data_IF_734269493347
#
_entry.id   IF_734269493347
#
_cell.length_a   1.000
_cell.length_b   1.000
_cell.length_c   1.000
_cell.angle_alpha   90.00
_cell.angle_beta   90.00
_cell.angle_gamma   90.00
#
_symmetry.space_group_name_H-M   'P 1'
#
loop_
_entity.id
_entity.type
_entity.pdbx_description
1 polymer ?
#
# COMPACT_ATOMS: atom_id res chain seq x y z
N UNK A 1 -3.03 -2.19 -14.13
CA UNK A 1 -2.75 -1.78 -12.64
C UNK A 1 -3.63 -0.76 -11.81
N UNK A 2 -4.23 0.12 -12.48
CA UNK A 2 -4.84 1.52 -12.71
C UNK A 2 -6.02 0.93 -12.93
N UNK A 3 -7.37 1.57 -12.48
CA UNK A 3 -9.02 1.35 -12.42
C UNK A 3 -9.01 2.13 -13.92
N UNK A 4 -9.34 1.08 -15.12
CA UNK A 4 -10.26 -0.01 -14.10
C UNK A 4 -9.41 -1.63 -14.72
N UNK A 5 -8.32 -1.34 -15.13
CA UNK A 5 -7.77 -2.40 -15.61
C UNK A 5 -6.66 -3.41 -14.00
N UNK A 6 -7.08 -2.83 -13.09
CA UNK A 6 -6.58 -3.84 -11.97
C UNK A 6 -6.54 -4.52 -11.17
N UNK A 7 -8.12 -4.94 -11.96
CA UNK A 7 -8.30 -6.65 -11.13
C UNK A 7 -7.52 -8.31 -11.38
N UNK A 8 -6.81 -7.94 -12.29
CA UNK A 8 -5.65 -9.03 -11.95
C UNK A 8 -4.70 -8.64 -11.07
N UNK A 9 -4.26 -7.57 -10.45
CA UNK A 9 -3.34 -7.78 -9.82
C UNK A 9 -3.56 -8.10 -8.32
N UNK A 10 -4.88 -7.85 -7.75
CA UNK A 10 -4.74 -8.62 -5.77
C UNK A 10 -5.00 -10.45 -6.09
N UNK A 11 -5.09 -10.81 -7.08
CA UNK A 11 -5.13 -12.06 -7.62
C UNK A 11 -3.50 -12.79 -7.78
N UNK A 12 -3.11 -12.07 -8.77
CA UNK A 12 -1.65 -12.23 -8.80
C UNK A 12 -1.02 -12.31 -7.48
N UNK A 13 -0.91 -11.37 -6.69
CA UNK A 13 0.00 -11.08 -5.27
C UNK A 13 -0.75 -12.06 -4.39
N UNK A 14 -2.13 -12.31 -4.58
CA UNK A 14 -2.91 -12.78 -3.17
C UNK A 14 -2.04 -14.75 -3.15
N UNK A 15 -2.10 -15.08 -4.55
CA UNK A 15 -1.68 -16.56 -4.85
C UNK A 15 0.02 -16.66 -4.92
N UNK A 16 0.55 -15.97 -5.04
CA UNK A 16 2.26 -15.79 -5.74
C UNK A 16 2.55 -16.17 -4.19
N UNK A 17 3.65 -16.70 -4.29
CA UNK A 17 4.82 -17.36 -2.61
C UNK A 17 4.99 -15.53 -2.21
N UNK A 18 6.18 -16.19 -1.25
CA UNK A 18 5.83 -14.52 -0.34
C UNK A 18 7.02 -14.05 -0.85
N UNK A 19 8.25 -14.39 -1.33
CA UNK A 19 9.09 -13.52 -2.09
C UNK A 19 8.50 -13.01 -3.00
N UNK A 20 7.62 -13.59 -4.15
CA UNK A 20 7.42 -13.48 -5.71
C UNK A 20 5.87 -12.44 -5.39
N UNK A 21 5.14 -12.33 -4.51
CA UNK A 21 4.24 -11.30 -4.15
C UNK A 21 5.00 -9.90 -3.36
N UNK A 22 6.06 -9.81 -2.51
CA UNK A 22 7.35 -9.12 -2.25
C UNK A 22 7.65 -8.51 -3.65
N UNK A 23 7.97 -9.41 -4.48
CA UNK A 23 9.02 -8.81 -5.83
C UNK A 23 8.01 -8.05 -6.56
N UNK A 24 6.58 -8.77 -6.95
CA UNK A 24 5.91 -8.19 -7.85
C UNK A 24 4.94 -6.72 -7.35
N UNK A 25 4.88 -6.47 -5.97
CA UNK A 25 4.31 -5.43 -5.63
C UNK A 25 5.55 -3.96 -5.99
N UNK A 26 6.69 -4.53 -4.73
CA UNK A 26 7.76 -3.30 -5.11
C UNK A 26 8.36 -3.08 -5.83
N UNK A 27 9.02 -4.34 -6.76
CA UNK A 27 10.02 -3.80 -7.81
C UNK A 27 9.35 -4.14 -9.13
N UNK A 28 8.79 -4.90 -9.52
CA UNK A 28 8.40 -5.32 -11.27
C UNK A 28 7.20 -4.09 -11.19
N UNK A 29 6.21 -4.06 -10.55
CA UNK A 29 5.34 -3.09 -10.44
C UNK A 29 5.86 -1.18 -10.77
N UNK A 30 6.93 -1.37 -9.99
CA UNK A 30 7.23 0.00 -9.22
C UNK A 30 8.34 0.71 -10.59
N UNK A 31 9.29 -0.54 -11.32
CA UNK A 31 9.76 -0.02 -12.29
C UNK A 31 9.15 0.50 -13.67
N UNK A 32 7.96 -0.48 -13.74
CA UNK A 32 6.83 0.08 -14.79
C UNK A 32 6.13 1.28 -15.01
N UNK A 33 5.97 1.77 -13.40
CA UNK A 33 5.67 3.01 -12.82
C UNK A 33 6.62 3.81 -13.28
N UNK A 34 7.71 3.74 -13.05
CA UNK A 34 8.74 4.77 -12.75
C UNK A 34 9.38 5.03 -14.32
N UNK A 35 8.90 3.84 -15.34
CA UNK A 35 9.34 3.88 -16.54
C UNK A 35 8.30 5.05 -17.00
N UNK A 36 7.45 4.88 -17.38
CA UNK A 36 5.56 5.51 -17.12
C UNK A 36 6.11 7.21 -17.01
N UNK A 37 7.05 7.09 -16.05
CA UNK A 37 6.63 8.58 -15.41
C UNK A 37 8.17 9.42 -16.12
N UNK A 38 8.93 8.29 -16.22
CA UNK A 38 10.01 8.80 -17.32
C UNK A 38 9.69 8.98 -18.63
N UNK A 39 8.88 8.40 -19.81
CA UNK A 39 8.30 8.83 -20.97
C UNK A 39 7.32 9.75 -20.42
N UNK A 40 6.73 10.07 -19.51
CA UNK A 40 5.71 11.25 -19.27
C UNK A 40 6.45 12.66 -19.05
N UNK A 41 7.67 12.37 -18.43
CA UNK A 41 8.48 13.77 -18.07
C UNK A 41 9.62 14.52 -19.71
N UNK A 42 9.87 12.68 -19.69
CA UNK A 42 11.76 13.23 -20.76
C UNK A 42 10.99 12.62 -22.32
N UNK A 43 10.08 12.00 -23.05
CA UNK A 43 10.09 11.12 -23.66
C UNK A 43 9.07 12.33 -24.63
N UNK A 44 7.79 12.51 -24.29
CA UNK A 44 6.11 13.30 -24.69
C UNK A 44 6.75 14.41 -24.32
N UNK A 45 7.05 15.04 -22.91
CA UNK A 45 7.15 16.53 -22.59
C UNK A 45 5.82 17.07 -21.80
N UNK A 46 6.23 17.38 -20.38
CA UNK A 46 4.81 17.80 -19.39
C UNK A 46 4.11 18.55 -19.97
N UNK A 47 4.52 19.41 -21.21
CA UNK A 47 3.42 21.10 -21.99
C UNK A 47 2.39 19.95 -22.82
N UNK A 48 3.36 19.08 -23.42
CA UNK A 48 2.26 18.14 -24.70
C UNK A 48 1.37 17.37 -23.54
N UNK A 49 1.38 16.88 -22.79
CA UNK A 49 0.82 15.89 -22.13
C UNK A 49 -0.64 16.61 -21.57
N UNK A 50 -0.22 17.91 -20.68
CA UNK A 50 -0.98 18.89 -20.30
C UNK A 50 -1.96 19.36 -20.95
N UNK A 51 -1.79 19.80 -22.17
CA UNK A 51 -2.42 20.38 -23.32
C UNK A 51 -3.23 18.81 -24.06
N UNK A 52 -3.01 17.76 -24.06
CA UNK A 52 -3.97 16.54 -24.31
C UNK A 52 -4.99 16.36 -23.60
N UNK A 53 -4.89 17.11 -22.37
CA UNK A 53 -5.82 16.42 -20.84
C UNK A 53 -5.46 15.53 -20.28
N UNK A 54 -4.20 14.75 -20.73
CA UNK A 54 -4.40 13.65 -20.22
C UNK A 54 -4.00 13.63 -19.00
N UNK A 55 -3.39 13.91 -18.35
CA UNK A 55 -3.41 15.31 -16.84
C UNK A 55 -4.68 14.59 -16.03
N UNK A 56 -6.04 15.09 -16.71
CA UNK A 56 -7.23 15.03 -16.63
C UNK A 56 -7.69 13.36 -16.31
N UNK A 57 -7.33 12.50 -16.98
CA UNK A 57 -7.94 11.58 -17.03
C UNK A 57 -6.80 10.23 -16.05
N UNK A 58 -5.76 10.75 -16.07
CA UNK A 58 -4.87 10.40 -15.38
C UNK A 58 -5.70 10.70 -13.75
N UNK A 59 -5.58 11.79 -13.57
CA UNK A 59 -6.53 12.37 -11.95
C UNK A 59 -7.79 11.60 -11.73
N UNK A 60 -8.32 11.45 -12.31
CA UNK A 60 -9.86 10.69 -12.22
C UNK A 60 -9.64 9.24 -12.10
N UNK A 61 -8.96 8.37 -13.07
CA UNK A 61 -8.81 7.28 -13.19
C UNK A 61 -7.89 6.79 -11.67
N UNK A 62 -7.09 7.76 -11.61
CA UNK A 62 -6.03 7.52 -9.97
C UNK A 62 -6.82 7.94 -8.44
N UNK A 63 -8.09 8.97 -8.82
CA UNK A 63 -8.88 9.13 -7.69
C UNK A 63 -9.68 8.06 -7.16
N UNK A 64 -10.58 7.05 -8.42
CA UNK A 64 -11.49 6.40 -8.43
C UNK A 64 -10.37 5.16 -7.74
N UNK A 65 -9.46 5.20 -8.74
CA UNK A 65 -8.38 3.87 -8.03
C UNK A 65 -8.10 3.84 -7.02
N UNK A 66 -8.15 5.14 -5.81
CA UNK A 66 -7.59 5.01 -5.09
C UNK A 66 -9.36 4.68 -3.71
N UNK A 67 -10.38 4.97 -4.16
CA UNK A 67 -11.30 4.67 -3.15
C UNK A 67 -11.36 3.12 -3.55
N UNK A 68 -12.16 2.94 -4.43
CA UNK A 68 -12.00 1.61 -5.13
C UNK A 68 -11.15 0.28 -4.36
N UNK A 69 -9.82 0.75 -4.31
CA UNK A 69 -8.65 -0.33 -3.95
C UNK A 69 -9.16 -0.04 -2.30
N UNK A 70 -9.46 1.03 -1.88
CA UNK A 70 -9.90 1.15 -0.22
C UNK A 70 -10.96 0.36 0.03
N UNK A 71 -12.33 0.05 -0.82
CA UNK A 71 -13.39 -0.63 -0.25
C UNK A 71 -13.15 -1.96 -0.59
N UNK A 72 -12.45 -2.12 -1.64
CA UNK A 72 -12.46 -3.62 -1.41
C UNK A 72 -11.36 -4.51 -0.95
N UNK A 73 -10.06 -3.66 -0.36
CA UNK A 73 -9.34 -3.80 0.68
C UNK A 73 -9.75 -4.32 1.85
N UNK A 74 -10.82 -3.29 2.43
CA UNK A 74 -11.29 -3.25 3.20
C UNK A 74 -12.48 -4.88 3.22
N UNK A 75 -13.39 -4.47 2.05
CA UNK A 75 -13.95 -5.94 1.91
C UNK A 75 -13.27 -7.83 1.77
N UNK A 76 -11.61 -7.28 1.80
CA UNK A 76 -11.05 -8.51 1.58
C UNK A 76 -10.99 -9.71 3.15
N UNK A 77 -11.60 -11.05 2.96
CA UNK A 77 -11.52 -11.88 3.52
C UNK A 77 -10.11 -11.99 4.27
N UNK A 78 -9.28 -12.15 3.35
CA UNK A 78 -7.92 -12.68 3.49
C UNK A 78 -7.04 -11.22 4.25
N UNK A 79 -5.86 -11.60 4.46
CA UNK A 79 -5.14 -10.64 4.90
C UNK A 79 -4.55 -10.57 3.45
N UNK A 80 -3.67 -11.60 2.91
CA UNK A 80 -3.12 -11.31 1.60
C UNK A 80 -3.94 -10.48 0.35
N UNK A 81 -5.13 -10.36 0.58
CA UNK A 81 -5.78 -10.13 -0.47
C UNK A 81 -6.20 -8.70 -0.18
N UNK A 82 -6.33 -8.05 1.24
CA UNK A 82 -6.48 -7.12 2.18
C UNK A 82 -5.06 -6.24 1.53
N UNK A 83 -3.83 -6.68 1.32
CA UNK A 83 -2.48 -5.97 1.03
C UNK A 83 -2.65 -5.96 0.14
N UNK A 84 -2.90 -6.69 -1.52
CA UNK A 84 -3.33 -6.70 -2.52
C UNK A 84 -3.96 -5.35 -2.92
N UNK A 85 -4.72 -5.52 -2.33
CA UNK A 85 -6.09 -4.63 -2.86
C UNK A 85 -5.57 -3.14 -2.24
N UNK A 86 -5.25 -3.15 -1.27
CA UNK A 86 -4.27 -2.03 -0.83
C UNK A 86 -3.35 -1.12 -1.54
N UNK A 87 -2.92 -2.14 -2.65
CA UNK A 87 -2.18 -1.90 -3.63
C UNK A 87 -2.61 -1.02 -4.56
N UNK A 88 -3.49 -1.43 -4.98
CA UNK A 88 -4.71 -1.13 -6.36
C UNK A 88 -4.56 0.93 -5.74
N UNK A 89 -5.23 0.48 -4.34
CA UNK A 89 -5.46 2.22 -3.51
C UNK A 89 -4.12 2.68 -3.76
N UNK A 90 -2.87 2.25 -3.25
CA UNK A 90 -1.85 3.17 -3.46
C UNK A 90 -1.51 3.67 -5.00
N UNK A 91 -1.24 2.43 -5.35
CA UNK A 91 -0.86 3.10 -6.82
C UNK A 91 -2.15 3.82 -7.86
N UNK A 92 -3.49 3.69 -7.49
CA UNK A 92 -4.26 5.14 -7.47
C UNK A 92 -3.79 6.67 -6.66
N UNK A 93 -2.75 6.34 -5.65
CA UNK A 93 -2.66 7.65 -5.57
C UNK A 93 -1.26 8.44 -6.26
N UNK A 94 -0.72 7.66 -6.96
CA UNK A 94 0.52 7.49 -7.87
C UNK A 94 -0.12 8.58 -8.92
N UNK A 95 -1.11 7.76 -9.80
CA UNK A 95 -1.59 7.87 -10.90
C UNK A 95 -2.27 9.63 -10.13
N UNK A 96 -3.06 9.66 -9.66
CA UNK A 96 -4.09 11.02 -9.10
C UNK A 96 -2.88 12.07 -8.97
N UNK A 97 -1.23 11.71 -8.12
CA UNK A 97 -0.96 13.04 -8.29
C UNK A 97 -0.08 13.30 -9.43
N UNK A 98 -0.03 12.45 -10.51
CA UNK A 98 0.75 12.34 -11.82
C UNK A 98 -0.27 13.19 -12.55
N UNK A 99 -1.26 13.22 -12.57
CA UNK A 99 -2.74 13.75 -13.24
C UNK A 99 -2.54 14.99 -12.61
N UNK A 100 -2.01 15.51 -11.60
CA UNK A 100 -2.79 16.76 -11.00
C UNK A 100 -1.80 17.91 -12.01
N UNK A 101 -1.02 17.84 -12.94
CA UNK A 101 -0.02 18.13 -13.69
C UNK A 101 0.36 19.57 -13.37
N UNK A 102 1.83 19.18 -12.21
CA UNK A 102 2.44 20.23 -11.74
C UNK A 102 3.80 19.47 -11.17
N UNK A 103 4.56 20.22 -11.01
CA UNK A 103 5.84 19.70 -11.03
C UNK A 103 5.95 19.01 -9.22
N UNK A 104 4.85 19.57 -8.45
CA UNK A 104 5.11 19.11 -6.92
C UNK A 104 4.42 17.68 -7.29
N UNK A 105 3.27 17.19 -7.89
CA UNK A 105 2.45 16.13 -8.25
C UNK A 105 3.53 15.18 -8.74
N UNK A 106 4.31 15.35 -9.33
CA UNK A 106 5.48 14.32 -10.06
C UNK A 106 6.52 14.07 -8.73
N UNK A 107 6.73 14.78 -8.30
CA UNK A 107 7.77 14.25 -7.15
C UNK A 107 6.87 13.88 -5.78
N UNK A 108 5.52 13.74 -5.46
CA UNK A 108 4.74 13.64 -5.12
C UNK A 108 4.98 11.84 -5.57
N UNK A 109 4.02 11.82 -6.59
CA UNK A 109 4.19 10.34 -7.17
C UNK A 109 5.72 9.56 -7.24
N UNK A 110 6.78 10.10 -7.69
CA UNK A 110 7.95 9.54 -7.42
C UNK A 110 8.60 8.90 -6.09
N UNK A 111 8.27 10.00 -5.01
CA UNK A 111 8.31 9.81 -3.50
C UNK A 111 7.65 8.95 -3.40
N UNK A 112 6.24 8.93 -3.86
CA UNK A 112 5.16 7.93 -3.26
C UNK A 112 5.62 6.57 -3.65
N UNK A 113 5.91 6.06 -4.90
CA UNK A 113 6.60 4.65 -5.62
C UNK A 113 7.59 4.33 -4.74
N UNK A 114 8.73 4.76 -4.42
CA UNK A 114 9.54 4.48 -3.16
C UNK A 114 9.27 3.82 -2.05
N UNK A 115 8.33 5.02 -1.45
CA UNK A 115 7.86 4.85 0.06
C UNK A 115 6.82 3.38 -0.02
N UNK A 116 6.02 3.49 -0.96
CA UNK A 116 5.36 2.37 -0.92
C UNK A 116 6.02 0.88 -1.21
N UNK A 117 7.10 0.77 -2.63
CA UNK A 117 7.76 -0.30 -2.74
C UNK A 117 8.58 -0.32 -1.76
N UNK A 118 8.96 -0.05 -0.53
CA UNK A 118 10.11 -0.70 0.48
C UNK A 118 8.47 -1.16 1.81
N UNK A 119 7.58 -0.34 2.12
CA UNK A 119 6.60 -0.46 2.64
C UNK A 119 5.96 -2.22 2.08
N UNK A 120 5.70 -2.24 0.99
CA UNK A 120 4.88 -3.42 0.65
C UNK A 120 5.20 -4.63 0.53
N UNK A 121 6.84 -4.26 0.55
CA UNK A 121 7.67 -5.93 0.30
C UNK A 121 7.44 -6.13 1.96
N UNK A 122 7.84 -5.54 3.01
CA UNK A 122 7.31 -5.97 4.54
C UNK A 122 5.96 -6.21 4.82
N UNK A 123 5.32 -5.68 3.98
CA UNK A 123 3.73 -6.30 4.94
C UNK A 123 3.10 -7.14 3.66
N UNK A 124 3.59 -7.45 2.63
CA UNK A 124 3.58 -8.99 1.88
C UNK A 124 4.28 -10.60 2.62
N UNK A 125 5.85 -9.94 2.95
CA UNK A 125 6.57 -11.19 4.10
C UNK A 125 5.92 -11.07 5.00
N UNK A 126 5.48 -10.42 5.89
CA UNK A 126 5.13 -10.42 7.13
C UNK A 126 3.57 -10.91 7.56
N UNK A 127 2.67 -10.45 5.90
CA UNK A 127 1.06 -11.26 6.38
C UNK A 127 1.51 -12.88 6.05
N UNK A 128 2.36 -12.90 5.64
CA UNK A 128 2.14 -14.16 4.90
C UNK A 128 3.14 -15.02 6.12
N UNK A 129 4.13 -14.56 6.83
CA UNK A 129 4.70 -15.40 8.18
C UNK A 129 3.73 -15.26 9.28
N UNK A 130 3.02 -13.99 9.19
CA UNK A 130 1.87 -14.77 10.22
C UNK A 130 0.78 -15.70 9.69
N UNK A 131 0.32 -15.75 8.63
CA UNK A 131 -0.81 -16.73 8.22
C UNK A 131 0.02 -18.04 8.19
N UNK A 132 1.45 -18.29 8.05
CA UNK A 132 1.96 -19.58 8.42
C UNK A 132 1.83 -19.68 9.84
N UNK A 133 2.60 -18.51 10.74
CA UNK A 133 2.43 -18.96 12.46
C UNK A 133 0.68 -19.12 12.73
N UNK A 134 -0.15 -18.77 11.81
CA UNK A 134 -1.75 -19.60 12.37
C UNK A 134 -2.00 -20.33 11.81
N UNK A 135 -1.81 -21.24 11.28
CA UNK A 135 -1.73 -22.58 10.65
C UNK A 135 -2.30 -22.40 9.17
N UNK A 136 -2.28 -21.50 8.67
CA UNK A 136 -2.51 -21.55 6.81
C UNK A 136 -3.78 -21.32 6.87
N UNK A 137 -4.36 -20.66 7.56
CA UNK A 137 -6.09 -20.79 7.17
C UNK A 137 -6.42 -19.70 6.43
N UNK A 138 -5.53 -18.51 6.16
CA UNK A 138 -5.32 -17.24 5.45
C UNK A 138 -6.55 -16.63 5.55
N UNK A 139 -7.32 -16.50 6.74
CA UNK A 139 -8.35 -15.79 7.07
C UNK A 139 -7.65 -14.40 8.22
N UNK A 140 -8.88 -13.22 7.70
CA UNK A 140 -7.61 -12.70 8.81
C UNK A 140 -8.41 -12.04 10.19
N UNK A 141 -9.50 -13.06 10.64
CA UNK A 141 -9.84 -13.56 12.06
C UNK A 141 -8.77 -14.45 12.63
N UNK A 142 -8.31 -15.32 12.25
CA UNK A 142 -7.43 -16.03 12.57
C UNK A 142 -5.59 -15.68 12.71
N UNK A 143 -6.15 -14.13 12.53
CA UNK A 143 -4.30 -13.39 13.18
C UNK A 143 -4.40 -12.99 14.68
N UNK A 144 -5.61 -13.17 15.49
CA UNK A 144 -5.82 -13.56 16.51
C UNK A 144 -4.49 -13.77 17.36
N UNK A 145 -3.79 -13.45 18.55
CA UNK A 145 -2.52 -13.99 19.21
C UNK A 145 -1.58 -13.68 18.24
N UNK A 146 -1.37 -13.24 16.51
CA UNK A 146 -0.42 -13.46 15.78
C UNK A 146 1.61 -12.73 16.18
N UNK A 147 0.97 -11.62 17.45
CA UNK A 147 1.71 -10.99 18.24
C UNK A 147 3.00 -12.09 19.04
N UNK A 148 1.96 -13.22 19.55
CA UNK A 148 2.63 -14.01 20.69
C UNK A 148 3.61 -15.32 19.94
N UNK A 149 2.97 -15.59 18.91
CA UNK A 149 3.15 -16.47 18.09
C UNK A 149 4.82 -15.92 17.03
N UNK A 150 4.38 -14.61 16.54
CA UNK A 150 5.84 -13.85 16.03
C UNK A 150 5.79 -12.67 15.74
N UNK A 151 6.39 -12.19 17.23
CA UNK A 151 6.42 -10.84 17.25
C UNK A 151 7.18 -9.94 16.49
N UNK A 152 8.20 -10.59 15.54
CA UNK A 152 9.04 -9.69 14.73
C UNK A 152 7.73 -9.37 13.39
N UNK A 153 6.87 -10.40 12.87
CA UNK A 153 6.42 -10.09 11.63
C UNK A 153 5.27 -9.33 12.40
N UNK A 154 4.56 -9.72 13.13
CA UNK A 154 3.62 -8.34 14.38
C UNK A 154 3.82 -7.11 13.89
N UNK A 155 5.35 -6.76 14.31
CA UNK A 155 5.93 -5.16 14.64
C UNK A 155 6.16 -4.68 13.34
N UNK A 156 6.75 -5.77 12.07
CA UNK A 156 6.36 -5.38 10.52
C UNK A 156 5.09 -5.26 10.50
N UNK A 157 4.56 -5.82 10.35
CA UNK A 157 3.23 -5.67 9.52
C UNK A 157 2.27 -4.48 10.38
N UNK A 158 2.64 -4.46 11.49
CA UNK A 158 2.32 -3.06 12.28
C UNK A 158 2.93 -1.65 12.21
N UNK A 159 4.35 -1.64 11.69
CA UNK A 159 5.01 -0.22 11.24
C UNK A 159 4.33 -0.10 9.87
N UNK A 160 4.45 -1.42 8.55
CA UNK A 160 3.36 -0.95 7.57
C UNK A 160 2.47 -0.55 7.09
N UNK A 161 1.44 -1.37 8.27
CA UNK A 161 0.53 -0.34 8.07
C UNK A 161 0.08 1.24 8.28
N UNK A 162 1.37 1.34 9.83
CA UNK A 162 0.96 2.42 10.60
C UNK A 162 1.30 3.74 8.98
N UNK A 163 2.62 3.12 8.48
CA UNK A 163 3.40 3.67 7.43
C UNK A 163 1.93 4.05 6.29
N UNK A 164 1.09 3.15 5.32
CA UNK A 164 0.41 3.06 4.71
C UNK A 164 -1.03 3.84 5.00
N UNK A 165 -1.50 3.64 6.20
CA UNK A 165 -2.33 4.76 7.24
C UNK A 165 -1.60 6.23 6.46
N UNK A 166 -0.50 7.05 7.14
CA UNK A 166 0.03 8.12 6.76
C UNK A 166 0.21 8.71 8.19
N UNK A 167 0.93 7.69 9.16
CA UNK A 167 1.40 8.34 10.66
C UNK A 167 1.89 9.20 10.66
N UNK A 168 2.20 10.34 11.42
CA UNK A 168 3.27 11.49 11.34
C UNK A 168 4.98 10.33 11.19
N UNK A 169 5.90 11.54 10.82
CA UNK A 169 7.36 10.97 10.65
C UNK A 169 7.14 9.77 9.70
N UNK A 170 5.99 8.86 9.22
CA UNK A 170 6.60 8.25 8.10
C UNK A 170 6.14 8.40 7.07
N UNK A 171 7.57 7.89 5.96
CA UNK A 171 7.74 8.20 4.31
C UNK A 171 5.94 7.81 3.47
N UNK A 172 5.36 7.59 4.27
CA UNK A 172 3.82 7.85 3.49
C UNK A 172 3.30 9.38 3.58
N UNK A 173 3.28 9.38 4.95
CA UNK A 173 2.51 10.45 5.36
C UNK A 173 3.36 11.79 4.61
N UNK A 174 4.49 12.10 4.94
CA UNK A 174 5.15 13.10 3.43
C UNK A 174 4.31 13.17 1.99
N UNK A 175 4.59 11.67 2.01
CA UNK A 175 3.98 11.76 0.23
C UNK A 175 2.37 12.22 0.31
N UNK A 176 2.00 11.76 1.83
CA UNK A 176 0.01 12.58 1.46
C UNK A 176 0.26 13.74 1.71
N UNK A 177 1.37 14.59 2.29
CA UNK A 177 0.86 15.78 2.51
C UNK A 177 1.20 16.47 1.34
N UNK A 178 2.33 16.09 0.90
CA UNK A 178 2.47 16.75 -0.54
C UNK A 178 1.72 16.65 -1.60
N UNK A 179 0.78 15.68 -1.61
CA UNK A 179 -0.53 15.42 -2.67
C UNK A 179 -1.36 16.60 -1.99
N UNK A 180 -1.52 16.69 -1.04
CA UNK A 180 -2.27 17.63 -0.64
C UNK A 180 -2.27 18.90 -1.28
N UNK A 181 -0.66 19.46 -0.76
CA UNK A 181 -0.23 20.87 -1.66
C UNK A 181 -0.19 20.56 -3.15
N UNK A 182 0.04 19.70 -3.38
CA UNK A 182 -0.03 19.55 -5.28
C UNK A 182 -1.04 19.69 -5.64
N UNK A 183 -2.08 19.76 -5.08
CA UNK A 183 -3.88 19.47 -5.48
C UNK A 183 -4.28 21.03 -4.92
N UNK A 184 -3.99 21.68 -3.93
CA UNK A 184 -3.93 23.19 -3.48
C UNK A 184 -3.73 24.02 -4.81
N UNK A 185 -2.02 23.96 -5.26
CA UNK A 185 -1.67 24.54 -6.25
C UNK A 185 -2.61 24.54 -7.53
N UNK A 186 -2.58 22.95 -8.08
CA UNK A 186 -3.88 22.89 -8.98
C UNK A 186 -4.74 23.82 -9.16
N UNK A 187 -5.27 23.93 -8.08
CA UNK A 187 -6.58 24.75 -7.78
C UNK A 187 -8.04 23.93 -8.11
N UNK A 188 -9.00 24.82 -8.36
CA UNK A 188 -10.60 24.60 -8.79
C UNK A 188 -11.16 23.43 -8.11
N UNK A 189 -11.41 22.24 -9.08
CA UNK A 189 -12.18 21.28 -8.71
C UNK A 189 -11.30 20.15 -8.44
N UNK A 190 -10.24 19.84 -8.89
CA UNK A 190 -9.00 19.35 -8.66
C UNK A 190 -9.01 19.17 -7.04
N UNK A 191 -8.89 20.10 -6.48
CA UNK A 191 -8.31 20.39 -5.18
C UNK A 191 -9.29 19.52 -3.88
N UNK A 192 -10.54 20.12 -4.52
CA UNK A 192 -11.86 19.61 -3.97
C UNK A 192 -11.37 17.66 -4.34
N UNK A 193 -11.39 17.09 -5.23
CA UNK A 193 -12.00 15.89 -5.64
C UNK A 193 -10.69 15.14 -5.10
N UNK A 194 -9.07 15.66 -4.88
CA UNK A 194 -8.25 15.01 -4.07
C UNK A 194 -8.00 15.00 -3.05
N UNK A 195 -8.44 16.19 -2.72
CA UNK A 195 -8.62 16.33 -0.60
C UNK A 195 -9.74 15.06 -0.11
N UNK A 196 -10.86 15.37 -0.90
CA UNK A 196 -11.62 14.09 -0.59
C UNK A 196 -11.41 12.57 -0.87
N UNK A 197 -10.90 12.54 -2.39
CA UNK A 197 -10.23 11.19 -2.40
C UNK A 197 -9.08 10.34 -1.53
N UNK A 198 -8.33 11.66 -0.91
CA UNK A 198 -7.44 11.74 -0.19
C UNK A 198 -7.76 11.57 1.45
N UNK A 199 -9.17 11.84 2.08
CA UNK A 199 -9.35 11.54 2.94
C UNK A 199 -10.41 10.70 3.27
N UNK A 200 -11.08 9.79 2.27
CA UNK A 200 -11.98 9.28 2.17
C UNK A 200 -10.84 7.52 2.41
N UNK A 201 -10.25 7.66 1.19
CA UNK A 201 -8.95 6.39 1.09
C UNK A 201 -7.94 6.11 2.49
N UNK A 202 -7.57 7.46 3.07
CA UNK A 202 -7.21 7.47 4.29
C UNK A 202 -7.73 6.86 5.65
N UNK A 203 -8.86 7.12 5.70
CA UNK A 203 -9.70 7.19 6.76
C UNK A 203 -10.27 5.41 6.27
N UNK A 204 -10.24 4.77 5.16
CA UNK A 204 -10.83 3.72 5.04
C UNK A 204 -9.39 2.42 4.95
N UNK A 205 -7.78 3.15 4.89
CA UNK A 205 -7.06 2.35 4.93
C UNK A 205 -7.03 2.23 6.57
N UNK A 206 -7.15 3.39 7.48
CA UNK A 206 -6.86 3.53 8.89
C UNK A 206 -8.26 2.06 9.17
N UNK A 207 -9.18 2.32 8.76
CA UNK A 207 -9.98 1.22 8.77
C UNK A 207 -9.61 -0.83 9.09
N UNK A 208 -9.33 -0.70 8.14
CA UNK A 208 -8.34 -2.05 7.79
C UNK A 208 -7.27 -2.73 8.04
N UNK A 209 -6.24 -1.70 8.49
CA UNK A 209 -5.10 -1.62 8.73
C UNK A 209 -5.04 -1.67 10.14
N UNK A 210 -5.64 -0.62 10.94
CA UNK A 210 -5.69 -0.65 12.36
C UNK A 210 -6.49 -1.96 13.21
N UNK A 211 -7.72 -2.41 12.37
CA UNK A 211 -8.45 -3.20 12.91
C UNK A 211 -7.92 -4.48 12.84
N UNK A 212 -7.27 -4.66 11.79
CA UNK A 212 -6.46 -6.06 11.42
C UNK A 212 -5.13 -5.78 12.53
N UNK A 213 -4.53 -4.93 12.60
CA UNK A 213 -3.28 -4.54 13.90
C UNK A 213 -4.08 -5.35 14.70
N UNK A 214 -4.80 -4.53 15.57
CA UNK A 214 -5.37 -4.47 16.79
C UNK A 214 -5.91 -5.95 16.89
N UNK A 215 -6.14 -6.77 16.10
CA UNK A 215 -6.39 -8.52 16.45
C UNK A 215 -5.27 -9.11 16.51
N UNK A 216 -4.08 -8.58 16.19
CA UNK A 216 -2.23 -9.21 16.40
C UNK A 216 -2.36 -9.25 18.05
N UNK A 217 -3.15 -7.74 18.57
CA UNK A 217 -2.04 -8.24 20.24
C UNK A 217 -3.40 -8.93 20.89
N UNK A 218 -4.66 -9.29 20.30
CA UNK A 218 -5.28 -10.08 21.24
C UNK A 218 -5.02 -11.31 21.25
N UNK A 219 -4.90 -11.70 22.51
CA UNK A 219 -4.65 -13.69 22.91
C UNK A 219 -5.71 -13.74 22.24
N UNK A 220 -5.53 -15.15 21.11
CA UNK A 220 -6.79 -16.18 21.17
C UNK A 220 -7.09 -17.12 22.02
N UNK A 221 -8.31 -16.49 22.72
CA UNK A 221 -8.66 -17.44 23.71
C UNK A 221 -9.06 -18.52 23.59
N UNK A 222 -9.63 -18.74 22.50
CA UNK A 222 -10.82 -20.24 22.19
C UNK A 222 -9.13 -21.01 21.42
N UNK A 223 -8.02 -20.58 21.11
CA UNK A 223 -7.36 -21.97 21.01
C UNK A 223 -5.96 -21.27 21.59
N UNK A 224 -5.84 -21.05 22.85
CA UNK A 224 -4.71 -21.03 23.72
C UNK A 224 -3.21 -21.52 23.51
N UNK A 225 -2.95 -22.82 23.02
CA UNK A 225 -2.27 -23.70 22.28
C UNK A 225 -1.75 -22.65 21.33
N UNK A 226 -2.66 -22.09 20.30
CA UNK A 226 -1.48 -20.87 19.24
C UNK A 226 -1.30 -19.98 19.47
N UNK A 227 -0.98 -19.80 20.82
CA UNK A 227 -0.16 -18.43 21.16
C UNK A 227 1.25 -18.55 21.17
N UNK A 228 1.90 -20.28 21.26
CA UNK A 228 3.00 -20.11 21.11
C UNK A 228 3.90 -19.90 20.15
N UNK A 229 4.90 -19.69 20.23
CA UNK A 229 6.07 -19.16 19.53
C UNK A 229 6.46 -20.07 18.49
N UNK A 230 6.36 -19.56 16.96
CA UNK A 230 6.71 -19.96 15.74
C UNK A 230 8.02 -19.36 15.51
N UNK A 231 9.05 -20.87 15.32
CA UNK A 231 10.08 -20.32 14.97
C UNK A 231 10.19 -19.51 13.30
N UNK A 232 10.85 -18.70 13.24
CA UNK A 232 10.83 -17.71 11.62
C UNK A 232 11.90 -18.28 11.16
N UNK A 233 11.87 -17.84 9.76
CA UNK A 233 12.91 -18.92 9.01
C UNK A 233 13.95 -17.24 9.35
N UNK A 234 15.22 -17.80 9.56
CA UNK A 234 16.58 -16.35 9.62
C UNK A 234 16.03 -15.48 8.23
N UNK A 235 16.06 -16.18 7.13
CA UNK A 235 16.02 -15.28 5.72
C UNK A 235 14.94 -14.36 6.00
N UNK A 236 14.05 -14.92 6.36
CA UNK A 236 12.69 -13.83 6.73
C UNK A 236 13.05 -13.41 7.83
N UNK A 237 13.40 -13.32 8.62
CA UNK A 237 13.64 -12.42 9.49
C UNK A 237 14.54 -11.35 9.41
N UNK A 238 15.97 -11.37 8.64
CA UNK A 238 16.57 -10.64 8.40
C UNK A 238 15.74 -9.52 6.77
N UNK A 239 15.14 -10.42 5.96
CA UNK A 239 14.64 -9.40 5.20
C UNK A 239 13.42 -8.34 6.31
N UNK A 240 12.61 -8.36 6.91
CA UNK A 240 12.05 -8.01 7.84
C UNK A 240 12.62 -6.68 8.66
N UNK A 241 13.85 -7.33 9.09
CA UNK A 241 14.43 -6.15 9.79
C UNK A 241 15.36 -5.09 9.12
N UNK A 242 15.82 -5.33 7.90
CA UNK A 242 16.29 -4.79 6.84
C UNK A 242 14.67 -3.83 5.81
N UNK A 243 13.62 -3.83 5.66
CA UNK A 243 12.35 -3.65 5.88
C UNK A 243 11.94 -2.92 6.74
N UNK A 244 12.30 -2.79 8.40
CA UNK A 244 11.62 -1.83 9.34
C UNK A 244 12.62 -1.01 9.36
N UNK A 245 13.97 -0.88 9.11
CA UNK A 245 14.84 -0.15 8.74
C UNK A 245 14.79 0.77 7.85
N UNK A 246 14.44 0.16 6.42
CA UNK A 246 14.34 1.52 5.23
C UNK A 246 12.62 2.04 5.49
N UNK A 247 11.58 1.97 6.87
CA UNK A 247 11.24 2.36 6.44
C UNK A 247 10.13 3.65 7.87
N UNK A 248 11.39 3.49 8.83
CA UNK A 248 12.04 4.45 9.50
C UNK A 248 12.87 5.68 9.24
#
# INVERSE_FOLDING_TARGET
>A
ALFPFDKWLPAAYSNSTPSGSAMLSSIVSKGYIFLLIKVYVRVIGFDVIRSLGICDVLFVFGAIGMIAGSINAMRAKTTRMMVAYSSVAQIGYIFAALGLGNELGILCALWHTLAHSATKSMLFISAHTLDHASGDTHLRKDLRGGFYRSPLAAAAFTLGAANLVGVPMLSVFITKVTMAQAAVMTGGRHTVIALCALAISTLLNAYYFLGTTMQLYIPDHEHPERNARVKINVCAAIGLVGFIALNL
#
